data_IF_803933808929
#
_entry.id   IF_803933808929
#
_cell.length_a   1.000
_cell.length_b   1.000
_cell.length_c   1.000
_cell.angle_alpha   90.00
_cell.angle_beta   90.00
_cell.angle_gamma   90.00
#
_symmetry.space_group_name_H-M   'P 1'
#
loop_
_entity.id
_entity.type
_entity.pdbx_description
1 polymer ?
#
# COMPACT_ATOMS: atom_id res chain seq x y z
N UNK A 1 -25.00 -4.62 -13.68
CA UNK A 1 -23.67 -4.64 -14.29
C UNK A 1 -23.42 -5.61 -15.04
N UNK A 2 -22.62 -5.63 -15.63
CA UNK A 2 -22.33 -6.29 -17.19
C UNK A 2 -21.85 -7.22 -16.50
N UNK A 3 -22.26 -8.77 -17.09
CA UNK A 3 -21.72 -10.01 -17.70
C UNK A 3 -20.21 -10.10 -18.03
N UNK A 4 -19.36 -8.85 -18.66
CA UNK A 4 -18.20 -8.68 -19.25
C UNK A 4 -16.94 -9.04 -18.61
N UNK A 5 -17.72 -8.30 -16.90
CA UNK A 5 -15.94 -8.41 -16.30
C UNK A 5 -15.40 -9.74 -15.39
N UNK A 6 -16.32 -10.66 -16.01
CA UNK A 6 -15.81 -12.06 -15.84
C UNK A 6 -15.07 -13.16 -16.76
N UNK A 7 -15.42 -12.49 -17.98
CA UNK A 7 -15.22 -13.48 -18.53
C UNK A 7 -13.55 -14.21 -18.96
N UNK A 8 -12.80 -13.54 -18.30
CA UNK A 8 -11.18 -14.32 -18.02
C UNK A 8 -11.09 -14.81 -16.31
N UNK A 9 -12.26 -14.89 -15.71
CA UNK A 9 -12.06 -16.22 -14.84
C UNK A 9 -13.22 -16.99 -14.25
N UNK A 10 -13.19 -18.24 -14.76
CA UNK A 10 -13.59 -19.22 -15.57
C UNK A 10 -14.10 -19.92 -14.43
N UNK A 11 -15.51 -20.40 -14.16
CA UNK A 11 -15.61 -21.41 -13.29
C UNK A 11 -15.96 -22.47 -14.18
N UNK A 12 -15.15 -23.41 -14.28
CA UNK A 12 -15.48 -24.99 -15.19
C UNK A 12 -15.73 -26.08 -14.73
N UNK A 13 -17.43 -25.88 -14.95
CA UNK A 13 -18.28 -26.45 -14.30
C UNK A 13 -18.06 -28.82 -14.56
N UNK A 14 -17.58 -28.87 -15.30
CA UNK A 14 -17.28 -30.22 -15.87
C UNK A 14 -16.58 -30.51 -17.38
N UNK A 15 -15.60 -31.52 -16.98
CA UNK A 15 -15.33 -32.70 -18.33
C UNK A 15 -16.07 -33.75 -18.29
N UNK A 16 -17.28 -34.35 -18.52
CA UNK A 16 -17.97 -35.53 -18.61
C UNK A 16 -17.95 -35.74 -17.04
N UNK A 17 -17.01 -36.74 -16.48
CA UNK A 17 -16.63 -37.32 -15.03
C UNK A 17 -15.95 -36.19 -13.78
N UNK A 18 -15.05 -35.26 -14.49
CA UNK A 18 -14.54 -34.03 -13.54
C UNK A 18 -14.87 -33.24 -13.15
N UNK A 19 -14.92 -32.14 -12.46
CA UNK A 19 -15.01 -30.94 -11.76
C UNK A 19 -14.38 -30.14 -10.75
N UNK A 20 -13.81 -29.34 -11.42
CA UNK A 20 -13.19 -28.62 -10.27
C UNK A 20 -13.64 -28.01 -8.88
N UNK A 21 -13.35 -28.33 -7.85
CA UNK A 21 -14.11 -28.40 -6.52
C UNK A 21 -14.31 -26.57 -6.25
N UNK A 22 -15.33 -26.27 -5.83
CA UNK A 22 -16.64 -25.17 -5.21
C UNK A 22 -14.76 -24.27 -4.45
N UNK A 23 -14.45 -23.09 -5.05
CA UNK A 23 -13.32 -22.29 -4.43
C UNK A 23 -12.23 -22.51 -5.71
N UNK A 24 -12.51 -23.27 -6.69
CA UNK A 24 -10.89 -23.47 -7.41
C UNK A 24 -11.20 -22.28 -9.01
N UNK A 25 -11.16 -21.82 -8.74
CA UNK A 25 -11.15 -20.54 -10.96
C UNK A 25 -10.06 -21.02 -11.24
N UNK A 26 -10.43 -21.38 -12.74
CA UNK A 26 -9.21 -20.81 -14.05
C UNK A 26 -9.41 -19.52 -14.19
N UNK A 27 -8.54 -18.75 -14.07
CA UNK A 27 -8.00 -17.57 -14.46
C UNK A 27 -7.00 -17.20 -15.32
N UNK A 28 -7.71 -17.03 -16.87
CA UNK A 28 -7.02 -17.36 -18.28
C UNK A 28 -6.14 -16.01 -17.81
N UNK A 29 -4.58 -16.32 -18.76
CA UNK A 29 -3.98 -15.00 -19.23
C UNK A 29 -3.66 -15.11 -20.34
N UNK A 30 -2.81 -14.73 -21.39
CA UNK A 30 -2.18 -14.64 -22.62
C UNK A 30 -1.79 -15.45 -23.16
N UNK A 31 -0.56 -15.74 -22.72
CA UNK A 31 0.70 -17.60 -22.65
C UNK A 31 0.23 -17.85 -21.80
N UNK A 32 -0.33 -17.81 -20.50
CA UNK A 32 -0.57 -19.13 -19.74
C UNK A 32 -1.53 -18.95 -18.42
N UNK A 33 -2.48 -19.68 -17.73
CA UNK A 33 -3.43 -19.58 -17.32
C UNK A 33 -2.85 -19.94 -15.77
N UNK A 34 -4.34 -19.60 -14.78
CA UNK A 34 -3.25 -20.08 -13.43
C UNK A 34 -4.53 -20.91 -13.17
N UNK A 35 -4.56 -21.48 -12.04
CA UNK A 35 -5.95 -22.10 -10.98
C UNK A 35 -5.57 -21.19 -9.61
N UNK A 36 -6.71 -20.68 -9.10
CA UNK A 36 -6.94 -20.39 -8.02
C UNK A 36 -7.86 -20.83 -6.79
N UNK A 37 -7.10 -21.38 -5.69
CA UNK A 37 -7.07 -22.26 -5.13
C UNK A 37 -7.78 -21.81 -3.43
N UNK A 38 -8.70 -21.04 -3.49
CA UNK A 38 -9.26 -19.71 -2.26
C UNK A 38 -9.41 -20.67 -1.20
N UNK A 39 -9.27 -21.82 -1.08
CA UNK A 39 -10.01 -22.75 -0.14
C UNK A 39 -7.85 -23.33 0.62
N UNK A 40 -7.45 -23.52 0.01
CA UNK A 40 -6.07 -23.59 0.82
C UNK A 40 -5.07 -22.37 0.33
N UNK A 41 -5.87 -21.32 -0.22
CA UNK A 41 -4.47 -20.42 -0.87
C UNK A 41 -3.72 -20.70 -1.95
N UNK A 42 -3.62 -21.67 -2.52
CA UNK A 42 -2.66 -21.42 -3.22
C UNK A 42 -2.85 -21.23 -4.60
N UNK A 43 -1.90 -20.82 -5.32
CA UNK A 43 -2.13 -20.65 -7.01
C UNK A 43 -1.31 -21.62 -7.77
N UNK A 44 -1.74 -22.02 -8.89
CA UNK A 44 -1.27 -23.13 -9.59
C UNK A 44 -0.95 -22.70 -11.01
N UNK A 45 0.60 -22.39 -11.51
CA UNK A 45 0.78 -22.14 -13.25
C UNK A 45 0.14 -23.16 -13.83
N UNK A 46 -0.67 -22.70 -15.10
CA UNK A 46 -0.57 -23.81 -15.84
C UNK A 46 -0.04 -23.29 -17.22
N UNK A 47 0.15 -24.22 -18.32
CA UNK A 47 0.88 -24.08 -19.61
C UNK A 47 -0.33 -23.86 -20.37
N UNK A 48 -0.38 -23.58 -21.79
CA UNK A 48 -1.66 -23.46 -22.69
C UNK A 48 -2.36 -25.26 -22.85
N UNK A 49 -1.36 -26.32 -23.09
CA UNK A 49 -2.00 -27.57 -22.99
C UNK A 49 -2.95 -27.70 -21.43
N UNK A 50 -2.96 -27.53 -20.42
CA UNK A 50 -3.76 -27.67 -19.23
C UNK A 50 -4.89 -26.97 -19.36
N UNK A 51 -4.66 -25.49 -19.76
CA UNK A 51 -5.33 -24.37 -20.07
C UNK A 51 -6.15 -25.21 -21.29
N UNK A 52 -6.38 -25.76 -22.17
CA UNK A 52 -7.61 -26.26 -23.48
C UNK A 52 -8.04 -27.58 -22.94
N UNK A 53 -7.69 -28.43 -21.89
CA UNK A 53 -8.10 -29.36 -21.36
C UNK A 53 -8.97 -29.01 -20.38
N UNK A 54 -8.98 -28.11 -19.66
CA UNK A 54 -9.51 -27.19 -18.69
C UNK A 54 -10.65 -26.57 -19.07
N UNK A 55 -10.45 -26.48 -20.33
CA UNK A 55 -12.15 -25.13 -21.21
C UNK A 55 -12.13 -26.57 -22.18
N UNK A 56 -12.61 -28.05 -22.59
CA UNK A 56 -12.74 -28.77 -22.76
C UNK A 56 -12.39 -28.54 -24.36
N UNK A 57 -11.56 -27.93 -24.90
CA UNK A 57 -10.82 -27.90 -26.26
C UNK A 57 -10.24 -29.27 -26.39
N UNK A 58 -9.38 -29.78 -25.60
CA UNK A 58 -8.45 -31.06 -25.64
C UNK A 58 -8.86 -32.13 -24.17
N UNK A 59 -9.04 -33.52 -24.09
CA UNK A 59 -8.91 -34.23 -23.18
C UNK A 59 -7.83 -35.12 -23.15
N UNK A 60 -7.81 -35.16 -21.46
CA UNK A 60 -6.88 -35.78 -21.37
C UNK A 60 -7.17 -36.71 -19.57
N UNK A 61 -7.56 -37.53 -19.65
CA UNK A 61 -7.81 -38.24 -18.24
C UNK A 61 -6.68 -38.03 -16.72
N UNK A 62 -5.42 -38.39 -17.58
CA UNK A 62 -4.23 -38.49 -16.55
C UNK A 62 -3.95 -36.92 -15.94
N UNK A 63 -4.33 -35.88 -16.92
CA UNK A 63 -4.72 -34.41 -16.14
C UNK A 63 -5.66 -34.24 -14.65
N UNK A 64 -6.76 -34.68 -15.14
CA UNK A 64 -7.47 -34.71 -14.24
C UNK A 64 -7.57 -35.65 -13.02
N UNK A 65 -6.72 -36.38 -13.25
CA UNK A 65 -6.67 -37.35 -12.07
C UNK A 65 -5.73 -36.97 -11.25
N UNK A 66 -4.67 -36.23 -11.79
CA UNK A 66 -3.49 -35.15 -11.06
C UNK A 66 -4.15 -33.66 -9.95
N UNK A 67 -5.34 -33.46 -10.94
CA UNK A 67 -6.11 -32.45 -9.86
C UNK A 67 -6.71 -32.86 -9.22
N UNK A 68 -7.40 -34.36 -8.99
CA UNK A 68 -8.02 -34.79 -8.11
C UNK A 68 -7.13 -35.47 -6.78
N UNK A 69 -5.79 -35.85 -7.54
CA UNK A 69 -4.83 -36.10 -6.19
C UNK A 69 -4.27 -34.89 -5.65
N UNK A 70 -4.02 -33.67 -5.98
CA UNK A 70 -4.06 -32.73 -5.23
C UNK A 70 -4.99 -31.74 -4.85
N UNK A 71 -6.48 -32.63 -4.73
CA UNK A 71 -7.27 -32.19 -3.83
C UNK A 71 -8.21 -30.83 -4.78
N UNK A 72 -7.92 -30.55 -5.97
CA UNK A 72 -8.40 -28.82 -7.07
C UNK A 72 -9.58 -29.56 -7.59
N UNK A 73 -9.97 -30.79 -7.82
CA UNK A 73 -10.96 -31.62 -8.43
C UNK A 73 -11.87 -32.93 -7.77
N UNK A 74 -12.75 -32.88 -8.08
CA UNK A 74 -13.88 -33.83 -7.83
C UNK A 74 -14.26 -34.88 -9.02
N UNK A 75 -14.34 -36.20 -8.90
CA UNK A 75 -14.75 -37.37 -9.70
C UNK A 75 -16.03 -37.67 -9.28
N UNK A 76 -16.90 -37.03 -8.79
CA UNK A 76 -18.29 -37.35 -8.74
C UNK A 76 -18.64 -35.74 -9.14
N UNK A 77 -20.52 -36.23 -10.00
CA UNK A 77 -20.62 -35.29 -10.72
C UNK A 77 -21.70 -34.13 -9.48
N UNK A 78 -21.14 -34.49 -8.35
CA UNK A 78 -21.28 -33.41 -7.14
C UNK A 78 -21.58 -32.17 -7.64
N UNK A 79 -22.31 -31.27 -7.86
CA UNK A 79 -22.44 -29.99 -8.64
C UNK A 79 -22.80 -29.12 -7.39
N UNK A 80 -21.81 -28.80 -6.52
CA UNK A 80 -21.55 -27.75 -5.69
C UNK A 80 -21.48 -26.84 -6.51
N UNK A 81 -22.42 -25.54 -6.35
CA UNK A 81 -21.87 -24.47 -7.54
C UNK A 81 -21.40 -23.58 -7.25
N UNK A 82 -20.49 -23.10 -8.22
CA UNK A 82 -19.23 -22.54 -7.83
C UNK A 82 -19.38 -21.03 -7.46
N UNK A 83 -18.97 -20.38 -6.60
CA UNK A 83 -18.72 -19.35 -5.35
C UNK A 83 -18.65 -17.96 -6.20
N UNK A 84 -18.47 -17.88 -7.55
CA UNK A 84 -18.02 -16.60 -8.38
C UNK A 84 -19.73 -15.61 -8.17
N UNK A 85 -20.89 -16.07 -8.20
CA UNK A 85 -21.44 -14.86 -7.98
C UNK A 85 -21.73 -14.68 -6.18
N UNK A 86 -20.79 -15.15 -5.88
CA UNK A 86 -20.52 -14.63 -3.79
C UNK A 86 -19.91 -14.02 -3.53
N UNK A 87 -18.78 -13.95 -4.77
CA UNK A 87 -17.58 -12.48 -4.57
C UNK A 87 -17.82 -11.47 -4.67
N UNK A 88 -19.25 -10.78 -3.73
CA UNK A 88 -19.14 -9.24 -3.91
C UNK A 88 -18.03 -8.93 -3.18
N UNK A 89 -17.63 -7.53 -3.43
CA UNK A 89 -17.33 -6.86 -2.84
C UNK A 89 -17.72 -5.30 -2.18
N UNK A 90 -17.72 -5.09 -1.28
CA UNK A 90 -18.15 -3.35 -1.61
C UNK A 90 -17.20 -2.43 -0.66
N UNK A 91 -16.07 -1.48 -1.25
CA UNK A 91 -15.06 -0.83 -0.30
C UNK A 91 -15.92 0.29 0.43
N UNK A 92 -15.36 -0.15 1.42
CA UNK A 92 -15.43 1.28 2.55
C UNK A 92 -14.42 1.50 2.71
N UNK A 93 -14.63 2.55 3.66
CA UNK A 93 -13.11 3.48 3.81
C UNK A 93 -12.13 3.03 5.06
N UNK A 94 -11.22 1.76 4.83
CA UNK A 94 -10.43 1.35 5.95
C UNK A 94 -9.53 1.99 6.32
N UNK A 95 -8.74 2.75 5.87
CA UNK A 95 -7.41 3.36 6.16
C UNK A 95 -7.35 4.95 6.10
N UNK A 96 -7.37 5.78 6.76
CA UNK A 96 -6.68 7.33 6.20
C UNK A 96 -5.68 7.70 6.57
N UNK A 97 -4.64 8.38 5.64
CA UNK A 97 -3.73 9.40 6.37
C UNK A 97 -3.97 10.71 6.35
N UNK A 98 -3.41 11.49 6.88
CA UNK A 98 -3.60 12.73 7.37
C UNK A 98 -2.42 13.50 7.23
N UNK A 99 -1.91 13.86 6.50
CA UNK A 99 -0.75 14.60 5.88
C UNK A 99 -1.19 16.16 6.45
N UNK A 100 -0.17 16.19 7.68
CA UNK A 100 -0.84 17.49 7.93
C UNK A 100 0.04 18.27 8.05
N UNK A 101 1.63 18.21 7.75
CA UNK A 101 2.38 19.16 7.32
C UNK A 101 3.29 18.51 5.54
N UNK A 102 2.60 19.15 4.85
CA UNK A 102 2.75 19.21 3.04
C UNK A 102 3.74 19.65 2.76
N UNK A 103 4.70 20.17 3.19
CA UNK A 103 5.91 20.86 3.09
C UNK A 103 6.90 20.78 3.69
N UNK A 104 6.67 21.00 5.13
CA UNK A 104 7.91 21.42 6.14
C UNK A 104 8.47 19.92 6.24
N UNK A 105 9.74 19.84 6.29
CA UNK A 105 10.69 19.07 6.85
C UNK A 105 12.11 19.09 7.34
N UNK A 106 12.75 18.77 8.87
CA UNK A 106 13.62 19.16 9.31
C UNK A 106 14.81 18.60 8.38
N UNK A 107 14.50 17.22 7.24
CA UNK A 107 14.99 16.26 6.47
C UNK A 107 14.98 16.96 5.15
N UNK A 108 15.97 16.57 3.88
CA UNK A 108 15.72 17.09 2.83
C UNK A 108 15.87 15.29 1.56
N UNK A 109 15.65 14.12 2.24
CA UNK A 109 15.45 13.35 1.84
C UNK A 109 15.95 13.30 0.18
N UNK A 110 16.75 12.25 -0.17
CA UNK A 110 17.00 11.85 -1.75
C UNK A 110 15.57 11.12 -2.47
N UNK A 111 14.68 10.46 -1.85
CA UNK A 111 13.76 9.51 -1.61
C UNK A 111 12.67 9.95 -2.01
N UNK A 112 12.26 11.41 -1.16
CA UNK A 112 11.43 12.01 -0.70
C UNK A 112 10.16 12.38 -1.71
N UNK A 113 8.98 11.97 -1.83
CA UNK A 113 7.72 10.98 -2.51
C UNK A 113 6.87 12.69 -2.59
N UNK A 114 6.88 13.56 -1.64
CA UNK A 114 6.37 14.92 -1.30
C UNK A 114 6.98 15.96 -1.67
N UNK A 115 8.41 16.13 -1.66
CA UNK A 115 9.23 17.07 -2.20
C UNK A 115 9.42 18.14 -0.59
N UNK A 116 9.04 17.76 0.21
CA UNK A 116 9.42 18.01 1.49
C UNK A 116 10.55 18.36 2.28
N UNK A 117 10.71 19.47 2.42
CA UNK A 117 12.76 19.86 3.14
C UNK A 117 11.99 21.14 4.09
N UNK A 118 13.42 21.46 4.69
CA UNK A 118 13.46 22.67 5.50
C UNK A 118 13.15 23.84 4.94
N UNK A 119 12.48 24.96 5.98
CA UNK A 119 12.22 26.07 4.77
C UNK A 119 12.80 27.04 4.41
N UNK A 120 14.16 26.66 4.86
CA UNK A 120 15.80 27.62 4.66
C UNK A 120 16.04 26.88 2.75
N UNK A 121 15.45 25.83 2.58
CA UNK A 121 15.53 25.36 1.27
C UNK A 121 14.24 25.52 -0.03
N UNK A 122 13.49 25.75 0.72
CA UNK A 122 11.98 26.12 -0.23
C UNK A 122 12.52 27.33 -0.63
N UNK A 123 12.15 27.01 -2.10
CA UNK A 123 12.27 28.03 -3.37
C UNK A 123 11.11 29.43 -2.77
N UNK A 124 11.79 30.97 -2.25
CA UNK A 124 10.74 32.16 -2.00
C UNK A 124 9.77 32.42 -3.22
N UNK A 125 8.75 31.51 -3.57
CA UNK A 125 7.87 31.99 -4.18
C UNK A 125 6.66 32.93 -2.68
N UNK A 126 6.66 34.14 -3.91
CA UNK A 126 6.10 34.92 -3.53
C UNK A 126 4.58 34.36 -2.52
N UNK A 127 4.20 34.98 -1.08
CA UNK A 127 3.60 34.09 -0.28
C UNK A 127 2.37 34.39 -1.39
N UNK A 128 1.48 33.38 -1.45
CA UNK A 128 0.25 32.89 -1.62
C UNK A 128 0.40 32.46 -0.32
N UNK A 129 -0.98 33.08 0.43
CA UNK A 129 -1.69 32.91 1.30
C UNK A 129 -1.66 31.43 1.00
N UNK A 130 -1.30 30.34 1.63
CA UNK A 130 -1.72 28.94 1.30
C UNK A 130 -2.53 28.71 2.62
N UNK A 131 -3.79 28.34 2.37
CA UNK A 131 -4.53 28.02 2.96
C UNK A 131 -4.41 26.54 3.89
N UNK A 132 -4.42 26.50 5.23
CA UNK A 132 -3.78 25.30 5.84
C UNK A 132 -4.64 24.85 6.71
N UNK A 133 -5.25 23.55 6.81
CA UNK A 133 -6.14 23.59 7.74
C UNK A 133 -5.90 24.01 9.08
N UNK A 134 -6.62 24.39 10.20
CA UNK A 134 -6.79 25.10 11.31
C UNK A 134 -6.52 23.33 12.13
N UNK A 135 -6.15 23.35 13.36
CA UNK A 135 -6.60 22.37 14.56
C UNK A 135 -7.78 21.72 14.54
N UNK A 136 -8.74 22.88 14.45
CA UNK A 136 -10.49 22.17 14.32
C UNK A 136 -10.80 21.79 13.30
N UNK A 137 -10.16 22.61 11.88
CA UNK A 137 -10.68 21.89 10.89
C UNK A 137 -9.87 20.13 10.83
N UNK A 138 -8.74 20.24 11.67
CA UNK A 138 -8.35 18.48 11.42
C UNK A 138 -8.88 17.71 12.63
N UNK A 139 -9.72 18.39 13.36
CA UNK A 139 -10.04 17.39 14.92
C UNK A 139 -11.62 17.01 13.56
N UNK A 140 -12.39 17.95 13.08
CA UNK A 140 -13.59 17.60 12.28
C UNK A 140 -13.00 16.75 10.92
N UNK A 141 -12.30 16.49 10.38
CA UNK A 141 -11.59 15.60 9.42
C UNK A 141 -11.14 14.17 9.99
N UNK A 142 -10.57 14.03 11.14
CA UNK A 142 -10.65 13.20 11.85
C UNK A 142 -11.84 12.63 12.52
N UNK A 143 -12.58 13.07 12.79
CA UNK A 143 -14.19 12.91 13.43
C UNK A 143 -14.95 12.02 11.75
N UNK A 144 -14.75 12.71 11.04
CA UNK A 144 -15.42 12.55 10.15
C UNK A 144 -15.32 11.41 8.90
N UNK A 145 -13.88 10.73 9.26
CA UNK A 145 -13.07 9.68 8.46
C UNK A 145 -13.60 8.21 9.41
N UNK A 146 -13.52 8.79 10.71
CA UNK A 146 -14.30 7.98 11.85
C UNK A 146 -15.72 7.60 11.48
N UNK A 147 -16.98 8.32 11.46
CA UNK A 147 -18.18 8.91 11.04
C UNK A 147 -18.30 7.56 9.83
N UNK A 148 -17.62 7.83 8.69
CA UNK A 148 -17.81 6.67 7.59
C UNK A 148 -17.06 5.46 7.97
N UNK A 149 -16.83 5.02 9.11
CA UNK A 149 -16.78 3.56 9.88
C UNK A 149 -14.93 3.38 9.52
N UNK A 150 -14.25 4.48 9.84
CA UNK A 150 -12.64 4.25 9.40
C UNK A 150 -11.96 3.96 10.75
N UNK A 151 -11.59 3.22 11.04
CA UNK A 151 -10.96 2.85 12.36
C UNK A 151 -9.55 2.73 12.49
N UNK A 152 -8.85 2.78 11.35
CA UNK A 152 -7.57 3.17 11.48
C UNK A 152 -7.01 4.30 10.92
N UNK A 153 -5.91 4.83 11.50
CA UNK A 153 -5.39 6.24 10.60
C UNK A 153 -3.51 6.29 11.24
N UNK A 154 -2.97 7.15 9.87
CA UNK A 154 -1.91 7.42 10.46
C UNK A 154 -1.61 8.91 9.94
N UNK A 155 -1.11 9.12 11.26
CA UNK A 155 -0.19 10.91 11.00
C UNK A 155 0.67 10.91 9.95
N UNK A 156 1.19 11.49 9.02
CA UNK A 156 2.33 11.69 7.94
C UNK A 156 2.61 13.03 7.44
N UNK A 157 3.47 13.24 6.76
CA UNK A 157 3.67 14.65 6.33
C UNK A 157 5.10 14.71 5.69
N UNK A 158 5.83 15.80 5.49
CA UNK A 158 7.16 16.07 6.03
C UNK A 158 7.40 15.36 7.19
N UNK A 159 7.41 16.40 8.44
CA UNK A 159 7.81 15.83 9.58
C UNK A 159 7.04 15.75 10.68
N UNK A 160 5.84 15.11 10.81
CA UNK A 160 4.68 15.33 11.86
C UNK A 160 4.78 15.91 13.11
N UNK A 161 5.99 16.02 13.52
CA UNK A 161 6.29 16.34 15.00
C UNK A 161 6.39 17.83 14.64
N UNK A 162 6.77 18.44 13.55
CA UNK A 162 6.80 19.90 12.87
C UNK A 162 5.43 20.29 13.03
N UNK A 163 4.02 19.84 13.31
CA UNK A 163 3.00 20.42 13.26
C UNK A 163 2.51 21.39 14.03
N UNK A 164 1.80 22.20 14.29
CA UNK A 164 1.78 23.24 14.90
C UNK A 164 0.50 23.89 15.12
N UNK A 165 -0.58 23.50 15.78
CA UNK A 165 -1.83 24.03 15.74
C UNK A 165 -2.16 26.04 15.85
N UNK A 166 -2.70 26.62 15.87
CA UNK A 166 -3.15 27.92 16.18
C UNK A 166 -2.31 28.59 17.55
N UNK A 167 -2.77 27.44 18.71
CA UNK A 167 -2.19 27.98 20.05
C UNK A 167 -1.07 26.62 20.08
N UNK A 168 -0.41 26.38 19.41
CA UNK A 168 0.86 25.52 19.80
C UNK A 168 0.20 23.99 20.10
N UNK A 169 -0.65 23.44 19.95
CA UNK A 169 -1.16 22.22 19.48
C UNK A 169 -0.08 21.62 18.58
N UNK A 170 0.20 20.08 19.21
CA UNK A 170 1.32 18.98 18.35
C UNK A 170 0.58 17.83 17.78
N UNK A 171 0.98 16.92 16.75
CA UNK A 171 0.21 15.81 16.01
C UNK A 171 0.04 14.65 17.21
N UNK A 172 0.56 15.14 18.43
CA UNK A 172 -0.06 14.32 19.81
C UNK A 172 -1.47 14.97 20.06
N UNK A 173 -1.85 16.15 20.20
CA UNK A 173 -3.29 16.15 20.59
C UNK A 173 -3.96 15.78 19.42
N UNK A 174 -3.66 15.94 17.93
CA UNK A 174 -4.57 15.32 16.97
C UNK A 174 -4.86 13.61 17.24
N UNK A 175 -3.57 12.86 17.62
CA UNK A 175 -3.65 11.62 17.94
C UNK A 175 -4.17 11.12 19.11
N UNK A 176 -4.38 12.18 20.56
CA UNK A 176 -5.33 12.03 21.13
C UNK A 176 -6.39 12.49 21.26
N UNK A 177 -7.10 13.30 20.04
CA UNK A 177 -8.58 13.29 19.85
C UNK A 177 -8.86 12.30 18.85
N UNK A 178 -7.96 11.28 17.94
CA UNK A 178 -8.28 10.09 17.31
C UNK A 178 -8.36 9.11 17.95
N UNK A 179 -7.74 8.94 19.33
CA UNK A 179 -7.93 8.12 20.37
C UNK A 179 -9.50 7.73 21.18
N UNK A 180 -9.37 9.52 21.33
CA UNK A 180 -11.33 9.35 22.11
C UNK A 180 -12.16 9.39 21.34
N UNK A 181 -12.13 9.14 20.12
CA UNK A 181 -13.10 8.86 18.79
C UNK A 181 -13.27 6.88 18.66
N UNK A 182 -12.15 6.73 19.48
CA UNK A 182 -12.19 5.10 19.22
C UNK A 182 -11.53 4.26 18.29
N UNK A 183 -10.56 5.35 17.29
CA UNK A 183 -9.78 4.30 16.33
C UNK A 183 -9.13 3.82 17.08
N UNK A 184 -9.36 2.10 15.91
CA UNK A 184 -8.36 0.83 17.13
C UNK A 184 -6.81 0.99 16.54
N UNK A 185 -6.37 1.57 15.74
CA UNK A 185 -4.98 1.41 15.09
C UNK A 185 -4.41 3.21 14.77
N UNK A 186 -4.25 4.26 15.42
CA UNK A 186 -3.12 5.07 15.49
C UNK A 186 -1.69 5.42 15.22
N UNK A 187 -1.39 5.67 14.22
CA UNK A 187 0.29 5.47 14.06
C UNK A 187 0.89 6.97 13.37
N UNK A 188 2.09 7.69 13.77
CA UNK A 188 2.72 8.21 13.94
C UNK A 188 3.99 8.18 12.73
N UNK A 189 3.85 8.12 11.38
CA UNK A 189 5.46 8.05 10.95
C UNK A 189 5.75 9.55 10.78
N UNK A 190 7.33 8.85 11.60
CA UNK A 190 8.42 9.99 11.70
C UNK A 190 9.79 9.85 11.13
N UNK A 191 10.26 11.00 10.82
CA UNK A 191 12.58 10.34 10.81
C UNK A 191 12.90 10.29 12.21
N UNK A 192 11.67 10.15 13.17
CA UNK A 192 12.53 10.38 14.50
C UNK A 192 13.19 11.16 15.56
N UNK A 193 14.11 12.36 14.48
CA UNK A 193 15.15 13.13 15.05
C UNK A 193 14.46 14.09 15.76
N UNK A 194 13.23 14.47 15.99
CA UNK A 194 12.33 15.22 16.94
C UNK A 194 12.01 14.38 18.32
N UNK A 195 11.87 13.12 18.70
CA UNK A 195 11.49 12.28 19.60
C UNK A 195 12.09 12.54 20.78
N UNK A 196 12.04 13.45 21.81
CA UNK A 196 12.41 13.59 22.77
C UNK A 196 11.61 12.47 23.77
N UNK A 197 12.42 12.24 25.19
CA UNK A 197 11.73 11.63 26.38
C UNK A 197 10.27 11.86 26.48
N UNK A 198 9.86 13.00 26.76
CA UNK A 198 9.40 13.94 27.37
C UNK A 198 7.87 13.29 26.50
N UNK A 199 7.93 13.39 25.05
CA UNK A 199 7.48 13.09 23.89
C UNK A 199 6.99 11.20 23.69
N UNK A 200 7.79 10.64 23.97
CA UNK A 200 8.26 9.17 23.85
C UNK A 200 7.34 8.92 25.60
N UNK A 201 7.27 9.30 26.46
CA UNK A 201 6.61 9.36 27.54
C UNK A 201 5.25 9.25 27.03
N UNK A 202 4.59 10.40 26.29
CA UNK A 202 3.31 10.74 26.52
C UNK A 202 3.00 9.90 24.84
N UNK A 203 3.64 9.54 23.73
CA UNK A 203 3.27 8.35 23.51
C UNK A 203 2.50 7.02 23.61
N UNK A 204 3.62 6.81 24.97
CA UNK A 204 3.39 5.36 25.62
C UNK A 204 2.11 5.82 26.34
N UNK A 205 1.74 6.47 27.29
CA UNK A 205 0.52 6.91 28.26
C UNK A 205 -0.99 6.87 26.79
N UNK A 206 -0.71 7.69 25.85
CA UNK A 206 -1.66 7.33 24.33
C UNK A 206 -2.21 5.90 23.98
N UNK A 207 -0.74 4.98 24.31
CA UNK A 207 -0.48 3.73 23.50
C UNK A 207 -0.67 4.03 22.67
N UNK A 208 -0.13 4.81 21.10
CA UNK A 208 -0.51 4.93 20.27
C UNK A 208 1.01 4.28 19.20
N UNK A 209 0.76 3.60 18.06
CA UNK A 209 2.39 3.30 17.62
C UNK A 209 2.81 4.48 16.71
N UNK A 210 3.97 4.09 16.17
CA UNK A 210 5.22 4.72 15.82
C UNK A 210 6.00 4.11 14.95
N UNK A 211 5.76 4.79 13.70
CA UNK A 211 6.77 4.37 12.43
C UNK A 211 8.14 4.96 12.21
N UNK A 212 9.31 4.33 12.53
CA UNK A 212 10.68 4.80 12.23
C UNK A 212 11.09 4.68 11.10
N UNK A 213 12.03 5.69 10.22
CA UNK A 213 12.49 5.63 8.81
C UNK A 213 14.24 5.29 9.53
N UNK A 214 14.58 4.09 8.98
CA UNK A 214 15.90 4.36 9.23
C UNK A 214 16.48 3.88 8.10
N UNK A 215 17.17 4.43 7.24
CA UNK A 215 17.88 4.12 5.86
C UNK A 215 18.82 2.62 6.13
N UNK A 216 19.63 3.12 6.83
CA UNK A 216 21.61 2.31 6.94
C UNK A 216 21.34 2.29 8.66
N UNK A 217 22.39 1.13 8.78
CA UNK A 217 22.99 0.97 9.97
C UNK A 217 24.34 1.69 10.17
N UNK A 218 24.54 2.22 8.62
CA UNK A 218 25.83 2.84 8.64
C UNK A 218 25.46 4.55 8.21
N UNK A 219 26.13 5.59 9.86
CA UNK A 219 25.72 6.74 9.55
C UNK A 219 25.57 7.06 8.68
N UNK A 220 26.82 7.54 7.69
CA UNK A 220 27.39 8.46 6.27
C UNK A 220 26.21 7.87 5.15
N UNK A 221 25.96 6.80 5.45
CA UNK A 221 24.59 6.37 4.43
C UNK A 221 23.84 6.78 4.39
N UNK A 222 23.12 6.77 5.94
CA UNK A 222 22.04 7.37 6.20
C UNK A 222 22.31 9.10 6.16
N UNK A 223 22.83 9.37 7.12
CA UNK A 223 22.83 11.22 6.91
C UNK A 223 23.14 11.40 5.54
N UNK A 224 23.84 10.35 4.37
CA UNK A 224 23.70 10.99 2.73
C UNK A 224 22.59 10.73 2.27
N UNK A 225 21.25 10.08 2.77
CA UNK A 225 20.20 9.77 2.40
C UNK A 225 19.18 10.85 2.26
N UNK A 226 19.12 11.25 3.95
CA UNK A 226 18.27 12.33 4.67
C UNK A 226 19.07 13.38 3.91
N UNK A 227 20.27 13.70 3.91
CA UNK A 227 20.98 14.85 3.38
C UNK A 227 21.45 15.68 4.80
N UNK A 228 21.48 14.92 6.34
CA UNK A 228 21.08 15.90 7.09
C UNK A 228 22.29 15.45 8.02
N UNK A 229 23.70 15.64 8.40
CA UNK A 229 24.40 15.55 9.05
C UNK A 229 24.07 15.15 10.33
N UNK A 230 24.56 13.81 11.17
CA UNK A 230 23.84 13.34 12.16
C UNK A 230 21.93 13.12 12.66
N UNK A 231 21.17 12.92 11.71
CA UNK A 231 20.04 12.27 11.56
C UNK A 231 20.34 11.06 11.88
N UNK A 232 21.19 10.46 11.56
CA UNK A 232 21.54 8.62 11.87
C UNK A 232 21.32 8.56 13.42
N UNK A 233 22.40 9.37 14.07
CA UNK A 233 22.58 9.26 15.49
C UNK A 233 21.36 9.58 16.17
N UNK A 234 20.38 10.60 16.24
CA UNK A 234 19.51 10.89 16.34
C UNK A 234 18.31 10.26 16.36
N UNK A 235 18.16 9.50 14.84
CA UNK A 235 16.77 8.20 15.03
C UNK A 235 17.55 7.41 15.69
N UNK A 236 18.63 7.02 15.75
CA UNK A 236 19.29 6.12 16.96
C UNK A 236 18.68 6.16 18.31
N UNK A 237 19.25 7.64 19.00
CA UNK A 237 18.81 7.48 19.88
C UNK A 237 17.25 7.93 20.03
N UNK A 238 16.53 8.23 19.38
CA UNK A 238 14.93 7.83 19.24
C UNK A 238 14.39 5.97 19.36
N UNK A 239 14.88 5.88 18.28
CA UNK A 239 14.69 4.10 18.55
C UNK A 239 14.84 3.65 20.22
N UNK A 240 16.37 4.03 21.08
CA UNK A 240 16.36 3.40 21.93
C UNK A 240 15.56 3.75 22.96
N UNK A 241 15.17 4.68 22.41
CA UNK A 241 13.95 5.89 23.56
C UNK A 241 12.63 4.77 23.64
N UNK A 242 12.22 4.73 22.63
CA UNK A 242 10.75 3.88 21.80
C UNK A 242 10.93 2.55 22.50
N UNK A 243 12.36 1.69 22.65
CA UNK A 243 12.54 0.32 22.77
C UNK A 243 12.14 0.63 24.21
N UNK A 244 13.06 1.35 25.43
CA UNK A 244 13.18 1.36 26.52
C UNK A 244 11.61 1.66 27.26
N UNK A 245 10.77 2.45 26.87
CA UNK A 245 9.96 3.05 27.28
C UNK A 245 8.44 1.58 26.68
N UNK A 246 8.82 0.93 25.75
CA UNK A 246 8.07 -0.33 25.39
C UNK A 246 7.07 0.29 24.30
N UNK A 247 6.93 1.64 23.78
CA UNK A 247 6.27 1.37 22.64
C UNK A 247 5.91 0.79 21.44
N UNK A 248 5.00 0.79 20.82
CA UNK A 248 4.70 -0.12 19.89
C UNK A 248 5.49 0.65 18.39
N UNK A 249 6.40 0.07 17.93
CA UNK A 249 7.34 0.67 16.93
C UNK A 249 7.66 0.00 15.98
N UNK A 250 7.42 0.16 14.98
CA UNK A 250 8.09 -0.36 13.23
C UNK A 250 9.11 0.50 12.39
N UNK A 251 9.82 0.18 12.30
CA UNK A 251 10.93 0.63 11.72
C UNK A 251 11.40 0.26 9.93
N UNK A 252 11.09 1.53 9.18
CA UNK A 252 10.75 1.22 7.98
C UNK A 252 12.24 1.46 7.04
N UNK A 253 12.88 0.58 6.17
CA UNK A 253 13.45 0.99 5.18
C UNK A 253 13.32 0.47 3.82
N UNK A 254 13.57 1.94 3.04
CA UNK A 254 13.17 1.66 1.57
C UNK A 254 14.25 1.51 1.08
N UNK A 255 14.49 0.34 0.42
CA UNK A 255 15.82 -0.31 -0.57
C UNK A 255 15.87 0.90 -1.73
N UNK A 256 17.29 1.51 -1.92
CA UNK A 256 17.41 2.54 -2.91
C UNK A 256 18.81 2.03 -3.26
N UNK A 257 19.63 2.64 -4.56
CA UNK A 257 20.78 1.94 -4.78
C UNK A 257 21.92 3.05 -3.63
N UNK A 258 21.73 3.48 -2.75
CA UNK A 258 22.68 3.63 -1.76
C UNK A 258 22.60 3.26 -0.73
N UNK A 259 21.80 2.28 -0.12
CA UNK A 259 21.77 1.54 0.67
C UNK A 259 21.83 0.13 0.28
N UNK A 260 21.78 -0.24 -0.80
CA UNK A 260 21.53 -1.72 -1.24
C UNK A 260 22.05 -2.49 -0.47
N UNK A 261 23.50 -2.02 -0.17
CA UNK A 261 24.50 -3.27 0.51
C UNK A 261 24.58 -3.36 1.99
N UNK A 262 24.20 -2.45 2.72
CA UNK A 262 23.74 -2.23 4.31
C UNK A 262 22.22 -2.76 4.20
N UNK A 263 20.86 -2.62 3.42
CA UNK A 263 19.94 -2.97 3.76
C UNK A 263 19.63 -4.32 4.47
N UNK A 264 20.34 -5.58 4.03
CA UNK A 264 20.16 -6.70 5.10
C UNK A 264 20.67 -6.63 6.57
N UNK A 265 21.69 -5.78 6.66
CA UNK A 265 22.90 -5.52 8.01
C UNK A 265 21.15 -4.71 8.78
N UNK A 266 20.70 -3.28 8.09
CA UNK A 266 19.87 -2.90 9.07
C UNK A 266 18.49 -3.62 9.32
N UNK A 267 18.68 -4.30 8.43
CA UNK A 267 17.29 -5.14 8.74
C UNK A 267 17.39 -5.73 10.07
N UNK A 268 18.60 -7.20 10.23
CA UNK A 268 19.17 -7.27 11.11
C UNK A 268 19.14 -6.85 12.36
N UNK A 269 19.93 -5.18 12.83
CA UNK A 269 20.12 -4.56 13.86
C UNK A 269 18.65 -4.27 13.94
N UNK A 270 16.83 -3.90 13.19
CA UNK A 270 15.98 -4.07 13.31
C UNK A 270 15.28 -4.95 14.54
N UNK A 271 15.88 -6.28 14.16
CA UNK A 271 15.36 -7.34 14.61
C UNK A 271 15.92 -7.67 15.75
N UNK A 272 17.46 -7.50 16.13
CA UNK A 272 17.77 -7.46 17.48
C UNK A 272 17.42 -6.22 18.34
N UNK A 273 17.04 -5.20 17.83
CA UNK A 273 16.35 -4.16 18.59
C UNK A 273 14.97 -4.56 19.43
N UNK A 274 14.45 -5.85 18.61
CA UNK A 274 13.05 -6.02 19.33
C UNK A 274 11.86 -5.66 18.52
N UNK A 275 12.01 -4.35 17.22
CA UNK A 275 11.31 -3.91 16.30
C UNK A 275 10.75 -4.73 15.54
N UNK A 276 8.85 -3.96 15.16
CA UNK A 276 8.79 -4.77 13.62
C UNK A 276 9.31 -4.46 12.64
N UNK A 277 9.59 -4.98 11.72
CA UNK A 277 9.47 -4.35 10.46
C UNK A 277 8.40 -4.91 9.39
N UNK A 278 8.15 -4.34 7.95
CA UNK A 278 7.69 -5.04 6.89
C UNK A 278 9.14 -5.31 6.00
N UNK A 279 8.38 -6.36 5.27
CA UNK A 279 9.80 -6.54 4.32
C UNK A 279 10.34 -5.23 3.46
N UNK A 280 10.70 -5.14 3.24
CA UNK A 280 12.09 -3.99 2.40
C UNK A 280 10.68 -3.36 1.34
N UNK A 281 10.60 -2.31 1.53
CA UNK A 281 10.03 -1.33 0.31
C UNK A 281 11.09 -0.69 -0.16
N UNK A 282 10.46 -0.74 -1.82
CA UNK A 282 11.39 -0.16 -2.91
C UNK A 282 11.02 0.61 -3.14
N UNK A 283 12.02 1.81 -3.50
CA UNK A 283 12.12 3.15 -3.73
C UNK A 283 11.23 3.56 -4.61
N UNK A 284 10.09 4.47 -4.43
CA UNK A 284 9.04 5.22 -5.67
C UNK A 284 8.90 5.90 -6.13
N UNK A 285 9.06 5.82 -7.44
CA UNK A 285 9.24 7.12 -8.72
C UNK A 285 8.22 8.54 -8.43
N UNK A 286 8.43 9.31 -6.93
CA UNK A 286 7.61 9.92 -6.86
C UNK A 286 8.28 11.17 -6.10
N UNK A 287 8.22 12.50 -6.44
CA UNK A 287 9.05 13.90 -5.88
C UNK A 287 10.11 13.80 -6.32
N UNK A 288 11.24 13.95 -5.61
CA UNK A 288 12.94 13.93 -5.59
C UNK A 288 13.12 12.65 -6.19
N UNK A 289 12.61 11.23 -5.33
CA UNK A 289 12.07 9.71 -5.65
C UNK A 289 12.23 9.59 -6.83
N UNK A 290 11.52 10.45 -8.12
CA UNK A 290 11.60 10.11 -9.47
C UNK A 290 13.01 10.23 -10.03
N UNK A 291 13.88 9.55 -9.66
CA UNK A 291 15.21 9.39 -10.18
C UNK A 291 15.73 8.25 -10.43
N UNK A 292 16.00 7.90 -11.63
CA UNK A 292 16.61 6.21 -12.19
C UNK A 292 17.44 6.37 -11.14
N UNK A 293 18.32 6.90 -10.90
CA UNK A 293 19.58 7.02 -10.33
C UNK A 293 19.94 6.09 -9.13
N UNK A 294 18.62 6.30 -8.66
CA UNK A 294 18.28 5.91 -7.15
C UNK A 294 18.21 4.57 -6.87
N UNK A 295 17.38 3.84 -8.17
CA UNK A 295 16.63 2.35 -8.17
C UNK A 295 17.45 1.68 -7.77
N UNK A 296 17.67 0.92 -6.90
CA UNK A 296 18.29 -0.48 -6.62
C UNK A 296 18.78 -1.26 -7.64
N UNK A 297 19.58 -1.76 -7.78
CA UNK A 297 20.37 -2.69 -8.61
C UNK A 297 19.17 -4.02 -9.23
N UNK A 298 19.13 -4.69 -10.18
CA UNK A 298 18.21 -6.05 -10.22
C UNK A 298 19.49 -6.94 -9.13
N UNK A 299 20.15 -6.88 -8.83
CA UNK A 299 20.88 -7.87 -8.43
C UNK A 299 20.39 -7.31 -6.78
N UNK A 300 20.52 -6.30 -6.02
CA UNK A 300 20.05 -6.04 -4.98
C UNK A 300 18.29 -6.36 -4.54
N UNK A 301 17.54 -6.27 -5.62
CA UNK A 301 16.18 -6.95 -5.70
C UNK A 301 15.55 -8.53 -5.63
N UNK A 302 16.89 -9.33 -6.30
CA UNK A 302 16.80 -10.63 -6.36
C UNK A 302 17.58 -11.42 -4.88
N UNK A 303 18.38 -10.90 -4.26
CA UNK A 303 19.14 -10.65 -2.85
C UNK A 303 18.53 -10.58 -2.29
N UNK A 304 17.29 -9.52 -2.18
CA UNK A 304 16.32 -9.36 -0.98
C UNK A 304 15.05 -9.52 -1.33
N UNK A 305 14.90 -10.71 -2.21
CA UNK A 305 13.69 -12.14 -2.45
C UNK A 305 12.85 -11.05 -2.77
N UNK A 306 12.78 -9.62 -3.33
CA UNK A 306 11.97 -8.81 -4.56
C UNK A 306 11.59 -9.20 -5.45
N UNK A 307 12.72 -9.42 -6.44
CA UNK A 307 12.20 -9.76 -7.57
C UNK A 307 12.31 -11.71 -7.21
N UNK A 308 11.36 -12.37 -6.96
CA UNK A 308 11.41 -13.63 -6.71
C UNK A 308 10.36 -14.49 -8.18
N UNK A 309 11.06 -15.63 -8.21
CA UNK A 309 9.17 -16.28 -8.86
C UNK A 309 8.06 -16.43 -7.72
N UNK A 310 6.98 -15.52 -8.37
CA UNK A 310 5.77 -15.34 -7.25
C UNK A 310 5.47 -16.68 -6.90
N UNK A 311 5.18 -16.72 -5.59
CA UNK A 311 4.57 -17.19 -4.48
C UNK A 311 3.21 -16.42 -4.38
N UNK A 312 2.36 -16.53 -4.82
CA UNK A 312 1.14 -15.95 -4.29
C UNK A 312 0.44 -17.07 -3.50
N UNK A 313 -0.63 -15.81 -2.76
CA UNK A 313 -0.99 -16.60 -2.11
C UNK A 313 -2.62 -15.43 -2.18
N UNK A 314 -3.67 -16.85 -2.30
CA UNK A 314 -4.80 -16.28 -2.57
C UNK A 314 -6.46 -16.35 -1.63
N UNK A 315 -7.05 -15.76 -1.08
CA UNK A 315 -8.33 -16.02 -0.32
C UNK A 315 -9.28 -15.51 -1.16
N UNK A 316 -10.25 -15.72 -0.25
CA UNK A 316 -12.36 -15.35 -1.03
C UNK A 316 -12.41 -13.99 -0.83
N UNK A 317 -12.08 -12.95 -0.12
CA UNK A 317 -11.57 -11.94 0.42
C UNK A 317 -10.70 -11.35 -0.62
N UNK A 318 -9.54 -11.32 -0.65
CA UNK A 318 -8.20 -10.87 -1.39
C UNK A 318 -8.75 -11.37 -3.00
N UNK A 319 -9.59 -12.02 -3.88
CA UNK A 319 -9.80 -12.28 -4.54
C UNK A 319 -11.53 -11.83 -5.20
N UNK A 320 -11.98 -11.56 -4.06
CA UNK A 320 -13.27 -10.77 -4.30
C UNK A 320 -13.09 -9.40 -4.33
N UNK A 321 -12.46 -8.74 -3.44
CA UNK A 321 -11.65 -7.56 -3.37
C UNK A 321 -11.13 -7.00 -4.78
N UNK A 322 -10.23 -8.15 -5.50
CA UNK A 322 -9.03 -7.66 -6.50
C UNK A 322 -9.85 -8.10 -7.93
N UNK A 323 -11.21 -9.05 -8.08
CA UNK A 323 -12.10 -9.33 -9.15
C UNK A 323 -12.85 -7.79 -9.06
N UNK A 324 -13.43 -6.93 -8.25
CA UNK A 324 -14.27 -5.45 -8.39
C UNK A 324 -13.10 -4.48 -7.72
N UNK A 325 -12.21 -4.17 -7.61
CA UNK A 325 -11.97 -3.24 -7.12
C UNK A 325 -10.15 -2.95 -7.05
N UNK A 326 -9.43 -1.94 -6.85
CA UNK A 326 -7.81 -1.77 -6.82
C UNK A 326 -7.59 -2.32 -5.69
N UNK A 327 -6.69 -3.04 -5.86
CA UNK A 327 -5.83 -3.85 -4.79
C UNK A 327 -4.98 -3.03 -3.55
N UNK A 328 -4.21 -2.06 -4.32
CA UNK A 328 -3.59 -1.16 -3.67
C UNK A 328 -4.61 0.00 -3.03
N UNK A 329 -5.46 0.84 -3.94
CA UNK A 329 -6.38 2.05 -3.52
C UNK A 329 -7.32 1.75 -2.93
N UNK A 330 -8.37 0.79 -3.12
CA UNK A 330 -9.55 0.77 -2.67
C UNK A 330 -9.55 1.01 -0.89
N UNK A 331 -10.54 1.68 -0.43
CA UNK A 331 -10.50 1.56 0.85
C UNK A 331 -9.84 2.61 1.90
N UNK A 332 -9.34 3.43 0.77
CA UNK A 332 -8.60 4.25 1.26
C UNK A 332 -8.08 5.77 0.49
N UNK A 333 -7.69 6.50 1.90
CA UNK A 333 -7.68 8.27 1.51
C UNK A 333 -5.93 8.31 2.24
N UNK A 334 -6.10 9.88 1.81
CA UNK A 334 -4.79 10.53 2.17
C UNK A 334 -5.74 12.47 1.99
N UNK A 335 -5.67 12.85 3.26
CA UNK A 335 -6.05 14.30 3.50
C UNK A 335 -4.67 15.08 3.54
N UNK A 336 -4.68 15.84 2.79
CA UNK A 336 -2.97 17.00 3.12
C UNK A 336 -3.71 18.31 4.14
N UNK A 337 -2.81 19.15 4.51
CA UNK A 337 -2.87 20.51 5.50
C UNK A 337 -3.49 21.54 4.30
N UNK A 338 -3.83 21.40 3.22
CA UNK A 338 -4.31 22.39 2.01
C UNK A 338 -5.72 22.07 1.58
N UNK A 339 -6.19 20.83 2.57
CA UNK A 339 -7.34 19.90 2.21
C UNK A 339 -7.80 19.12 0.70
N UNK A 340 -7.02 18.81 1.03
CA UNK A 340 -7.28 18.74 -0.81
C UNK A 340 -7.33 16.76 -0.42
N UNK A 341 -8.13 15.89 -1.12
CA UNK A 341 -8.38 14.58 -1.09
C UNK A 341 -7.51 13.78 -2.08
N UNK A 342 -6.44 12.92 -1.58
CA UNK A 342 -5.93 11.49 -2.25
C UNK A 342 -6.47 10.23 -2.50
N UNK A 343 -6.34 9.66 -3.24
CA UNK A 343 -6.54 8.36 -3.17
C UNK A 343 -5.66 7.32 -2.21
N UNK A 344 -4.15 8.09 -2.04
CA UNK A 344 -3.31 7.69 -1.34
C UNK A 344 -2.20 9.02 -1.23
N UNK A 345 -0.95 9.03 -0.27
CA UNK A 345 0.08 9.93 -0.29
C UNK A 345 0.64 9.76 -1.25
N UNK A 346 0.83 8.75 -2.14
CA UNK A 346 1.58 8.66 -3.49
C UNK A 346 0.89 8.78 -5.00
N UNK A 347 -0.32 9.22 -4.63
CA UNK A 347 -1.27 9.72 -5.82
C UNK A 347 -1.10 11.59 -6.02
N UNK A 348 -0.48 12.01 -5.84
CA UNK A 348 -0.03 13.00 -5.59
C UNK A 348 -0.74 14.17 -7.10
N UNK A 349 -0.67 13.57 -7.69
CA UNK A 349 -1.45 14.22 -9.04
C UNK A 349 -2.76 13.67 -9.40
N UNK A 350 -3.51 12.91 -8.38
CA UNK A 350 -4.88 12.59 -8.29
C UNK A 350 -5.66 12.86 -7.63
N UNK A 351 -5.80 14.39 -7.57
CA UNK A 351 -6.93 15.06 -6.24
C UNK A 351 -8.44 14.68 -6.97
N UNK A 352 -8.53 13.95 -5.86
CA UNK A 352 -9.87 13.41 -5.85
C UNK A 352 -10.99 14.17 -5.61
N UNK A 353 -11.02 15.83 -4.60
CA UNK A 353 -11.45 16.83 -4.26
C UNK A 353 -11.13 17.02 -2.76
N UNK A 354 -11.24 18.33 -2.59
CA UNK A 354 -10.86 19.28 -1.26
C UNK A 354 -12.04 19.64 -0.12
N UNK A 355 -11.66 19.22 0.57
CA UNK A 355 -12.76 19.55 1.67
C UNK A 355 -12.79 21.19 2.35
N UNK A 356 -12.45 21.79 2.04
CA UNK A 356 -12.82 23.27 1.88
C UNK A 356 -13.88 23.34 0.84
N UNK A 357 -14.09 23.24 0.00
CA UNK A 357 -15.25 22.85 -0.78
C UNK A 357 -15.72 21.92 -1.03
N UNK A 358 -16.08 21.16 -0.21
CA UNK A 358 -17.56 20.39 -0.47
C UNK A 358 -16.78 19.10 0.90
N UNK A 359 -17.70 18.72 1.85
CA UNK A 359 -17.87 17.65 3.00
C UNK A 359 -17.29 16.07 2.33
N UNK A 360 -16.24 15.61 3.28
CA UNK A 360 -15.94 14.56 3.08
C UNK A 360 -16.70 13.11 2.59
N UNK A 361 -17.81 13.28 3.01
CA UNK A 361 -19.24 12.76 2.64
C UNK A 361 -19.42 12.84 0.96
N UNK A 362 -19.33 13.94 0.41
CA UNK A 362 -19.97 13.89 -0.42
C UNK A 362 -18.67 13.85 -1.65
N UNK A 363 -17.31 13.82 -1.60
CA UNK A 363 -16.18 13.69 -1.83
C UNK A 363 -16.18 11.79 -1.94
N UNK A 364 -16.51 11.33 -1.07
CA UNK A 364 -16.66 9.79 -0.86
C UNK A 364 -17.54 9.00 -1.95
N UNK A 365 -18.93 10.14 -1.97
CA UNK A 365 -19.98 9.47 -2.96
C UNK A 365 -19.87 9.75 -4.45
N UNK A 366 -18.91 10.92 -4.48
CA UNK A 366 -18.35 11.09 -6.13
C UNK A 366 -18.04 9.97 -6.82
N UNK A 367 -18.12 10.12 -8.55
CA UNK A 367 -17.75 9.00 -9.42
C UNK A 367 -15.86 9.03 -9.38
N UNK A 368 -15.68 10.57 -9.34
CA UNK A 368 -14.27 10.47 -9.28
C UNK A 368 -13.45 9.46 -8.44
N UNK A 369 -13.21 9.71 -7.24
CA UNK A 369 -13.06 8.32 -6.32
C UNK A 369 -13.48 6.63 -6.57
N UNK A 370 -14.84 6.83 -6.75
CA UNK A 370 -14.97 5.26 -6.89
C UNK A 370 -14.47 4.91 -8.36
N UNK A 371 -14.25 5.88 -9.09
CA UNK A 371 -13.29 4.92 -9.97
C UNK A 371 -12.46 4.79 -10.37
N UNK A 372 -11.58 5.54 -8.74
CA UNK A 372 -10.15 5.21 -8.81
C UNK A 372 -9.94 3.72 -7.89
N UNK A 373 -11.17 3.44 -6.91
CA UNK A 373 -11.31 2.27 -6.04
C UNK A 373 -11.71 0.91 -7.20
N UNK A 374 -12.17 1.52 -8.48
CA UNK A 374 -13.11 0.85 -8.85
C UNK A 374 -11.78 0.03 -10.03
N UNK A 375 -10.73 0.76 -10.10
CA UNK A 375 -9.43 0.71 -11.40
C UNK A 375 -8.57 -0.41 -11.34
N UNK A 376 -9.14 -2.41 -11.59
CA UNK A 376 -8.52 -3.06 -11.64
C UNK A 376 -7.24 -3.40 -12.25
N UNK A 377 -7.00 -4.44 -12.62
CA UNK A 377 -5.84 -4.40 -12.77
C UNK A 377 -6.09 -5.64 -14.32
N UNK A 378 -7.71 -5.70 -14.74
CA UNK A 378 -7.97 -5.74 -16.04
C UNK A 378 -8.00 -4.49 -16.87
N UNK A 379 -8.08 -3.44 -16.16
CA UNK A 379 -8.20 -1.81 -17.06
C UNK A 379 -6.51 -1.52 -17.07
N UNK A 380 -5.74 -2.78 -16.87
CA UNK A 380 -4.12 -2.24 -16.55
C UNK A 380 -3.64 -3.23 -17.89
N UNK A 381 -3.22 -2.36 -19.34
CA UNK A 381 -2.55 -2.80 -20.24
C UNK A 381 -1.58 -4.47 -20.38
N UNK A 382 -0.61 -4.36 -19.54
CA UNK A 382 0.58 -5.36 -18.94
C UNK A 382 -0.38 -6.65 -18.58
N UNK A 383 -0.92 -6.08 -17.34
CA UNK A 383 -1.92 -6.56 -16.18
C UNK A 383 -2.85 -7.45 -16.34
N UNK A 384 -3.82 -7.27 -17.31
CA UNK A 384 -5.54 -7.74 -18.30
C UNK A 384 -5.04 -8.95 -18.33
N UNK A 385 -3.53 -9.43 -19.29
CA UNK A 385 -3.23 -10.61 -19.86
C UNK A 385 -2.54 -11.67 -18.61
N UNK A 386 -2.42 -11.23 -17.88
CA UNK A 386 -1.78 -12.06 -16.88
C UNK A 386 -2.51 -13.05 -16.14
N UNK A 387 -1.87 -14.15 -15.91
CA UNK A 387 -2.81 -15.14 -15.22
C UNK A 387 -2.63 -14.91 -13.82
N UNK A 388 -1.90 -13.94 -13.18
CA UNK A 388 -1.53 -13.59 -11.79
C UNK A 388 -2.67 -12.31 -11.18
N UNK A 389 -3.29 -11.70 -12.19
CA UNK A 389 -3.63 -10.42 -12.24
C UNK A 389 -4.25 -10.26 -10.32
N UNK A 390 -5.11 -11.28 -10.12
CA UNK A 390 -5.71 -11.05 -9.01
C UNK A 390 -5.90 -11.53 -7.88
N UNK A 391 -3.93 -12.10 -7.89
CA UNK A 391 -3.25 -12.41 -6.79
C UNK A 391 -1.92 -11.39 -6.49
N UNK A 392 -1.39 -10.67 -7.54
CA UNK A 392 -0.47 -9.71 -7.25
C UNK A 392 -0.72 -8.06 -7.04
N UNK A 393 0.16 -7.77 -6.30
CA UNK A 393 0.25 -6.45 -5.24
C UNK A 393 1.00 -6.10 -6.25
N UNK A 394 0.30 -4.72 -6.66
CA UNK A 394 1.49 -3.64 -7.01
C UNK A 394 0.72 -2.50 -6.33
N UNK A 395 2.65 -0.95 -6.19
CA UNK A 395 1.85 -0.24 -5.82
C UNK A 395 1.72 1.29 -7.22
N UNK A 396 0.11 1.17 -7.57
CA UNK A 396 -0.52 1.74 -8.57
C UNK A 396 -0.05 3.24 -8.78
N UNK A 397 0.33 4.47 -7.82
CA UNK A 397 0.81 5.70 -8.19
C UNK A 397 2.66 5.29 -8.59
N UNK A 398 3.00 4.16 -8.59
CA UNK A 398 4.46 3.99 -8.98
C UNK A 398 4.58 3.26 -9.96
N UNK A 399 3.09 3.38 -10.84
CA UNK A 399 3.38 2.37 -11.99
C UNK A 399 3.76 3.57 -13.08
N UNK A 400 5.25 2.61 -13.83
CA UNK A 400 5.21 3.40 -15.16
C UNK A 400 4.50 3.78 -16.17
N UNK A 401 4.48 4.54 -17.04
CA UNK A 401 3.42 4.71 -17.74
C UNK A 401 2.10 5.55 -17.32
N UNK A 402 1.56 5.64 -15.90
CA UNK A 402 0.65 5.82 -15.40
C UNK A 402 0.09 7.20 -16.73
N UNK A 403 -1.18 7.06 -16.92
CA UNK A 403 -1.90 7.65 -17.24
C UNK A 403 -2.49 8.92 -16.36
N UNK A 404 -1.53 9.97 -16.11
CA UNK A 404 -2.01 10.70 -15.01
C UNK A 404 -3.61 12.10 -15.43
N UNK A 405 -3.70 12.06 -16.74
CA UNK A 405 -5.10 12.49 -17.00
C UNK A 405 -6.41 11.84 -17.08
N UNK A 406 -6.30 10.50 -17.24
CA UNK A 406 -6.93 9.37 -16.93
C UNK A 406 -7.16 8.56 -16.07
N UNK A 407 -6.29 8.86 -15.30
CA UNK A 407 -5.99 7.54 -14.11
C UNK A 407 -5.90 6.39 -14.35
N UNK A 408 -6.03 6.37 -15.65
CA UNK A 408 -5.73 4.43 -16.10
C UNK A 408 -3.55 4.43 -16.19
N UNK A 409 -3.37 3.41 -15.65
CA UNK A 409 -2.24 3.22 -15.21
C UNK A 409 -1.47 1.83 -16.34
N UNK A 410 -0.93 2.20 -17.15
CA UNK A 410 -0.56 1.21 -18.60
C UNK A 410 0.17 0.47 -18.30
N UNK A 411 1.43 0.06 -17.50
CA UNK A 411 2.16 -0.86 -16.69
C UNK A 411 1.96 -0.67 -15.70
N UNK A 412 2.84 -2.07 -15.03
CA UNK A 412 2.66 -2.54 -13.77
C UNK A 412 4.10 -2.10 -13.05
N UNK A 413 4.63 -1.78 -12.33
CA UNK A 413 5.56 -0.59 -11.17
C UNK A 413 6.55 -1.61 -11.61
N UNK A 414 6.73 -2.80 -11.89
CA UNK A 414 7.93 -3.84 -11.55
C UNK A 414 8.27 -4.57 -12.98
N UNK A 415 9.14 -4.23 -13.88
CA UNK A 415 9.13 -4.74 -15.24
C UNK A 415 9.31 -6.60 -14.83
N UNK A 416 8.77 -7.22 -15.28
CA UNK A 416 8.67 -8.67 -15.54
C UNK A 416 9.56 -9.44 -16.23
#
# INVERSE_FOLDING_TARGET
MSTEHYAKVKEILSSGEYSLKSGVFLVEGYSRSALYDINSGNVYSLDKNAQNILTGQSENSNFWRKLVEMGLCTDDNSSEKPMLNELEYKPSLQFAWFEIVSKDCNERCLHCYGDFMPPTFQEKTTQTDEVKLTFDQWKDQIKNVYDLGCETCQFIGGEPFLYRGENGETVLELAEYAKQLGFKFIEIFTNGTLLTQEKVDRIKDLGINIAVSLYSIDPEIHDKITRTRGSHKKTMEALERLKEAGVPTRVETILMKQNEESAEETQKLVDEMGFSHKRLDVLRQNGRGDNLNLLPSNRSLLRNGIMTAPNFYINKETLSKNLHNNSCLSGKIAITDNGDVLPCVFSRNQVVGNILERSLLQIMEEAKLKSVWKNTKDDVLVCKDCEYRYCCTDCRPSSLGANQNTGKYLTAPYPK
#
